data_IF_337277556881
#
_entry.id   IF_337277556881
#
_cell.length_a   1.000
_cell.length_b   1.000
_cell.length_c   1.000
_cell.angle_alpha   90.00
_cell.angle_beta   90.00
_cell.angle_gamma   90.00
#
_symmetry.space_group_name_H-M   'P 1'
#
loop_
_entity.id
_entity.type
_entity.pdbx_description
1 polymer ?
#
# COMPACT_ATOMS: atom_id res chain seq x y z
N UNK A 1 -6.72 -9.40 16.92
CA UNK A 1 -5.80 -9.51 16.01
C UNK A 1 -4.39 -10.47 16.49
N UNK A 2 -3.28 -11.22 16.22
CA UNK A 2 -2.32 -11.62 16.74
C UNK A 2 -1.23 -11.69 15.84
N UNK A 3 -0.23 -11.78 15.99
CA UNK A 3 1.11 -12.14 14.86
C UNK A 3 2.60 -12.25 15.74
N UNK A 4 3.82 -11.37 14.93
CA UNK A 4 4.86 -10.84 14.91
C UNK A 4 5.40 -10.64 13.89
N UNK A 5 6.63 -9.83 14.12
CA UNK A 5 7.57 -9.24 13.14
C UNK A 5 9.42 -9.86 13.71
N UNK A 6 9.90 -10.11 12.51
CA UNK A 6 11.21 -10.48 13.04
C UNK A 6 12.28 -9.33 11.66
N UNK A 7 13.18 -8.81 12.78
CA UNK A 7 14.02 -8.01 11.95
C UNK A 7 15.09 -8.30 11.75
N UNK A 8 15.73 -8.41 10.21
CA UNK A 8 16.63 -9.58 9.55
C UNK A 8 18.05 -8.85 10.52
N UNK A 9 18.23 -7.54 10.74
CA UNK A 9 19.27 -6.98 11.13
C UNK A 9 19.56 -6.69 12.41
N UNK A 10 18.41 -6.54 13.33
CA UNK A 10 18.97 -6.50 14.91
C UNK A 10 18.81 -7.69 15.62
N UNK A 11 18.07 -8.98 14.66
CA UNK A 11 17.33 -10.04 15.27
C UNK A 11 16.42 -9.86 16.32
N UNK A 12 15.43 -8.94 16.15
CA UNK A 12 14.95 -8.91 17.01
C UNK A 12 13.29 -9.11 16.60
N UNK A 13 12.58 -9.72 17.74
CA UNK A 13 11.43 -10.15 17.21
C UNK A 13 10.32 -9.25 18.30
N UNK A 14 9.17 -8.96 17.48
CA UNK A 14 7.92 -8.10 18.09
C UNK A 14 7.20 -8.98 18.14
N UNK A 15 5.90 -8.80 18.78
CA UNK A 15 4.92 -9.58 18.83
C UNK A 15 3.85 -9.40 19.38
N UNK A 16 2.48 -9.51 18.87
CA UNK A 16 1.39 -8.88 19.88
C UNK A 16 -0.33 -10.21 19.79
N UNK A 17 -0.63 -9.65 20.84
CA UNK A 17 -1.66 -10.34 20.82
C UNK A 17 -3.12 -9.61 21.18
N UNK A 18 -4.34 -8.75 20.76
CA UNK A 18 -5.26 -7.91 20.94
C UNK A 18 -6.21 -8.37 20.51
N UNK A 19 -7.07 -8.29 21.11
CA UNK A 19 -8.54 -8.31 20.96
C UNK A 19 -9.55 -6.97 20.90
N UNK A 20 -10.19 -6.73 19.58
CA UNK A 20 -11.42 -5.48 19.36
C UNK A 20 -13.02 -5.48 20.43
N UNK A 21 -13.38 -4.65 20.61
CA UNK A 21 -14.86 -4.91 20.76
C UNK A 21 -15.49 -3.59 20.18
N UNK A 22 -16.52 -3.97 18.93
CA UNK A 22 -17.45 -3.12 18.75
C UNK A 22 -16.59 -1.89 17.92
N UNK A 23 -15.12 -2.20 17.32
CA UNK A 23 -14.62 -1.08 17.06
C UNK A 23 -13.36 -0.52 17.72
N UNK A 24 -13.65 -0.73 19.28
CA UNK A 24 -12.78 -0.27 20.25
C UNK A 24 -11.78 -1.47 20.38
N UNK A 25 -10.86 -0.73 21.07
CA UNK A 25 -9.56 -1.51 21.57
C UNK A 25 -9.79 -2.21 23.05
N UNK A 26 -10.20 -3.91 22.87
CA UNK A 26 -10.79 -4.16 24.17
C UNK A 26 -9.38 -4.57 25.22
N UNK A 27 -8.74 -5.92 24.97
CA UNK A 27 -7.49 -6.23 25.60
C UNK A 27 -6.59 -6.34 24.86
N UNK A 28 -5.10 -6.44 25.68
CA UNK A 28 -4.20 -6.61 24.52
C UNK A 28 -3.31 -6.97 25.13
N UNK A 29 -2.24 -8.29 25.31
CA UNK A 29 -0.79 -9.26 26.27
C UNK A 29 -0.03 -7.80 25.72
N UNK A 30 0.63 -7.88 26.62
CA UNK A 30 2.15 -6.83 27.06
C UNK A 30 3.51 -8.19 27.03
N UNK A 31 3.54 -8.26 26.33
CA UNK A 31 4.87 -9.26 26.53
C UNK A 31 6.01 -9.00 27.45
N UNK A 32 6.26 -7.47 27.45
CA UNK A 32 7.44 -7.19 28.82
C UNK A 32 7.05 -7.47 29.88
N UNK A 33 5.73 -6.96 30.35
CA UNK A 33 4.98 -7.17 31.87
C UNK A 33 4.63 -8.55 32.16
N UNK A 34 4.21 -9.60 30.77
CA UNK A 34 4.28 -10.77 30.84
C UNK A 34 2.26 -10.75 31.01
N UNK A 35 1.24 -9.84 31.47
CA UNK A 35 0.05 -9.08 31.12
C UNK A 35 -0.53 -8.58 30.52
N UNK A 36 -2.34 -8.77 31.01
CA UNK A 36 -3.14 -8.19 30.13
C UNK A 36 -3.36 -6.65 30.02
N UNK A 37 -3.45 -6.11 29.16
CA UNK A 37 -3.62 -4.51 29.32
C UNK A 37 -5.21 -4.29 28.96
N UNK A 38 -6.07 -3.82 29.90
CA UNK A 38 -7.76 -3.38 29.62
C UNK A 38 -7.86 -1.95 29.33
N UNK A 39 -7.84 -0.91 28.10
CA UNK A 39 -8.00 0.02 28.28
C UNK A 39 -9.01 0.57 28.11
N UNK A 40 -10.26 -0.72 28.75
CA UNK A 40 -11.88 -0.11 28.96
C UNK A 40 -12.04 -0.82 29.91
N UNK A 41 -12.87 0.15 30.83
CA UNK A 41 -13.79 -0.73 31.67
C UNK A 41 -13.86 -2.09 31.95
N UNK A 42 -15.00 -2.51 30.89
CA UNK A 42 -15.62 -3.61 31.02
C UNK A 42 -14.63 -4.79 30.36
N UNK A 43 -13.11 -4.68 30.07
CA UNK A 43 -12.34 -5.56 30.06
C UNK A 43 -11.31 -5.88 31.52
N UNK A 44 -12.29 -5.23 32.46
CA UNK A 44 -11.42 -5.59 33.44
C UNK A 44 -11.49 -7.11 33.83
N UNK A 45 -12.97 -7.49 34.38
CA UNK A 45 -13.23 -8.72 34.38
C UNK A 45 -12.39 -10.18 33.72
N UNK A 46 -12.40 -9.70 32.42
CA UNK A 46 -11.10 -10.62 31.22
C UNK A 46 -9.71 -10.35 31.77
N UNK A 47 -9.58 -9.03 31.83
CA UNK A 47 -7.91 -9.47 32.38
C UNK A 47 -7.74 -9.50 33.48
N UNK A 48 -8.33 -9.68 34.59
CA UNK A 48 -8.37 -10.54 35.71
C UNK A 48 -8.29 -12.11 35.87
N UNK A 49 -9.64 -12.13 35.11
CA UNK A 49 -9.24 -13.35 34.65
C UNK A 49 -7.95 -14.19 33.83
N UNK A 50 -7.57 -13.35 32.41
CA UNK A 50 -6.77 -13.87 32.16
C UNK A 50 -5.11 -13.71 32.86
N UNK A 51 -4.68 -12.63 33.93
CA UNK A 51 -3.58 -12.72 34.06
C UNK A 51 -3.60 -13.65 35.01
N UNK A 52 -4.31 -14.62 35.75
CA UNK A 52 -4.91 -15.96 36.67
C UNK A 52 -4.30 -16.74 35.88
N UNK A 53 -4.98 -16.75 35.15
CA UNK A 53 -5.14 -17.95 34.20
C UNK A 53 -3.38 -18.18 33.46
N UNK A 54 -2.49 -18.81 34.45
CA UNK A 54 -1.06 -19.44 34.10
C UNK A 54 -0.63 -19.74 32.23
N UNK A 55 -1.76 -21.05 32.67
CA UNK A 55 -1.41 -21.84 31.20
C UNK A 55 -2.01 -20.79 29.70
N UNK A 56 -2.32 -19.83 29.77
CA UNK A 56 -2.79 -18.88 29.17
C UNK A 56 -1.77 -17.90 28.98
N UNK A 57 -1.52 -17.85 30.13
CA UNK A 57 -0.52 -16.64 29.94
C UNK A 57 0.74 -16.93 29.20
N UNK A 58 1.21 -18.03 29.81
CA UNK A 58 2.49 -19.16 28.41
C UNK A 58 2.50 -19.28 27.15
N UNK A 59 0.68 -20.06 27.06
CA UNK A 59 0.83 -20.17 25.45
C UNK A 59 0.63 -19.13 25.08
N UNK A 60 0.39 -17.67 25.12
CA UNK A 60 0.62 -16.10 24.55
C UNK A 60 1.77 -16.15 24.38
N UNK A 61 2.67 -16.07 25.65
CA UNK A 61 4.16 -15.74 25.43
C UNK A 61 4.63 -16.64 24.47
N UNK A 62 4.98 -17.81 24.78
CA UNK A 62 5.44 -19.13 23.58
C UNK A 62 4.80 -18.68 22.38
N UNK A 63 3.71 -18.49 21.87
CA UNK A 63 3.20 -18.15 20.36
C UNK A 63 3.65 -17.14 20.16
N UNK A 64 4.12 -15.91 20.86
CA UNK A 64 4.15 -14.70 20.08
C UNK A 64 5.97 -14.32 20.14
N UNK A 65 7.18 -15.15 21.24
CA UNK A 65 8.62 -15.26 21.09
C UNK A 65 8.92 -16.03 20.61
N UNK A 66 8.23 -17.61 20.56
CA UNK A 66 8.92 -18.16 19.51
C UNK A 66 8.03 -19.39 18.39
N UNK A 67 6.88 -19.60 18.50
CA UNK A 67 5.81 -20.56 17.41
C UNK A 67 5.87 -19.12 16.49
N UNK A 68 5.52 -18.16 16.50
CA UNK A 68 5.44 -17.10 15.41
C UNK A 68 6.50 -17.08 14.41
N UNK A 69 7.66 -16.70 15.50
CA UNK A 69 8.80 -15.90 14.36
C UNK A 69 9.93 -16.97 13.96
N UNK A 70 9.17 -18.41 14.27
CA UNK A 70 9.98 -19.72 13.78
C UNK A 70 8.89 -20.12 12.79
N UNK A 71 7.64 -19.48 13.06
CA UNK A 71 7.28 -20.05 11.55
C UNK A 71 7.06 -19.00 10.70
N UNK A 72 7.20 -17.92 10.85
CA UNK A 72 7.44 -16.63 9.58
C UNK A 72 8.76 -17.00 9.35
N UNK A 73 9.95 -17.38 10.21
CA UNK A 73 11.79 -17.68 8.62
C UNK A 73 11.36 -18.86 8.23
N UNK A 74 10.48 -19.71 8.46
CA UNK A 74 10.08 -20.67 7.64
C UNK A 74 9.67 -20.59 6.46
N UNK A 75 8.09 -19.71 6.27
CA UNK A 75 7.71 -18.89 5.55
C UNK A 75 8.55 -18.38 4.89
N UNK A 76 9.00 -17.30 4.94
CA UNK A 76 10.25 -16.36 4.34
C UNK A 76 11.00 -17.50 3.54
N UNK A 77 11.82 -18.32 4.02
CA UNK A 77 12.65 -19.30 3.20
C UNK A 77 11.97 -19.96 1.93
N UNK A 78 10.73 -20.51 2.53
CA UNK A 78 9.76 -20.86 1.53
C UNK A 78 9.49 -19.87 0.03
N UNK A 79 9.33 -18.60 0.95
CA UNK A 79 8.86 -17.66 -0.31
C UNK A 79 10.45 -16.69 -0.84
N UNK A 80 11.52 -17.43 0.10
CA UNK A 80 12.54 -15.86 -0.30
C UNK A 80 12.56 -15.95 -1.96
N UNK A 81 12.41 -16.74 -2.89
CA UNK A 81 12.78 -15.87 -4.68
C UNK A 81 11.69 -14.93 -4.54
N UNK A 82 10.31 -14.76 -4.44
CA UNK A 82 9.02 -14.11 -4.63
C UNK A 82 9.35 -12.87 -3.73
N UNK A 83 10.09 -13.15 -2.39
CA UNK A 83 9.85 -12.04 -1.58
C UNK A 83 11.08 -11.02 -1.85
N UNK A 84 12.22 -11.21 -2.70
CA UNK A 84 13.41 -10.90 -3.37
C UNK A 84 13.19 -9.77 -4.69
N UNK A 85 12.05 -10.48 -5.30
CA UNK A 85 12.14 -9.95 -6.69
C UNK A 85 11.85 -8.47 -6.79
N UNK A 86 12.20 -7.72 -7.91
CA UNK A 86 11.85 -6.56 -8.42
C UNK A 86 11.14 -6.70 -9.43
N UNK A 87 9.82 -6.05 -9.33
CA UNK A 87 9.11 -5.51 -10.82
C UNK A 87 8.89 -3.96 -11.48
N UNK A 88 9.87 -3.94 -12.06
CA UNK A 88 9.46 -2.76 -12.52
C UNK A 88 8.20 -2.11 -12.96
N UNK A 89 7.27 -0.69 -13.00
CA UNK A 89 6.39 -0.35 -13.39
C UNK A 89 6.04 -0.18 -14.65
N UNK A 90 4.61 -0.54 -15.22
CA UNK A 90 4.43 -0.02 -16.69
C UNK A 90 3.80 1.17 -15.86
N UNK A 91 4.04 2.36 -16.63
CA UNK A 91 3.84 3.98 -16.66
C UNK A 91 2.69 4.62 -17.65
N UNK A 92 1.81 5.39 -17.35
CA UNK A 92 1.07 5.67 -18.39
C UNK A 92 0.37 7.24 -17.88
N UNK A 93 0.39 8.05 -18.83
CA UNK A 93 -0.33 9.60 -18.58
C UNK A 93 -2.01 9.17 -18.99
N UNK A 94 -2.33 9.41 -18.02
CA UNK A 94 -4.56 9.65 -17.95
C UNK A 94 -4.37 10.37 -17.71
N UNK A 95 -6.03 10.81 -18.42
CA UNK A 95 -6.85 12.40 -18.35
C UNK A 95 -8.32 11.94 -18.24
N UNK A 96 -8.91 12.61 -17.65
CA UNK A 96 -10.63 12.00 -17.57
C UNK A 96 -11.19 13.20 -18.25
N UNK A 97 -10.85 14.02 -18.70
CA UNK A 97 -11.29 15.16 -19.49
C UNK A 97 -10.64 15.90 -20.21
N UNK A 98 -10.42 16.78 -21.01
CA UNK A 98 -8.86 17.40 -21.79
C UNK A 98 -8.53 18.79 -20.52
N UNK A 99 -9.84 19.10 -19.73
CA UNK A 99 -9.43 20.15 -18.56
C UNK A 99 -9.33 19.58 -17.04
N UNK A 100 -9.44 18.33 -17.05
CA UNK A 100 -8.69 17.34 -15.79
C UNK A 100 -7.40 17.71 -15.72
N UNK A 101 -6.68 16.98 -14.38
CA UNK A 101 -5.23 17.16 -14.07
C UNK A 101 -4.69 16.16 -14.97
N UNK A 102 -3.42 15.82 -14.97
CA UNK A 102 -2.75 15.00 -15.77
C UNK A 102 -2.49 14.03 -14.85
N UNK A 103 -3.00 12.82 -14.64
CA UNK A 103 -2.62 11.74 -13.89
C UNK A 103 -1.31 10.80 -14.10
N UNK A 104 -0.14 11.08 -13.89
CA UNK A 104 0.85 9.45 -13.65
C UNK A 104 0.06 9.00 -13.34
N UNK A 105 0.53 7.57 -14.14
CA UNK A 105 -0.11 6.21 -13.33
C UNK A 105 1.09 5.04 -13.55
N UNK A 106 1.33 4.40 -12.29
CA UNK A 106 2.59 3.60 -12.11
C UNK A 106 2.01 2.62 -11.51
N UNK A 107 1.90 1.22 -12.62
CA UNK A 107 1.24 -0.10 -11.66
C UNK A 107 2.19 -1.23 -12.53
N UNK A 108 2.07 -1.99 -11.33
CA UNK A 108 2.63 -3.56 -12.01
C UNK A 108 4.06 -4.04 -11.08
N UNK A 109 4.28 -2.73 -10.33
CA UNK A 109 5.83 -2.63 -9.35
C UNK A 109 5.93 -3.38 -8.11
N UNK A 110 6.86 -4.06 -7.39
CA UNK A 110 7.01 -5.03 -6.25
C UNK A 110 8.59 -4.29 -6.01
N UNK A 111 8.85 -3.93 -4.43
CA UNK A 111 8.07 -4.10 -3.55
C UNK A 111 7.02 -2.72 -3.26
N UNK A 112 6.44 -2.55 -2.34
CA UNK A 112 5.61 -1.89 -2.26
C UNK A 112 6.38 -0.54 -1.64
N UNK A 113 7.57 -0.34 -1.74
CA UNK A 113 8.34 0.84 -1.01
C UNK A 113 8.95 1.69 -2.00
N UNK A 114 7.98 2.48 -2.70
CA UNK A 114 8.32 3.48 -3.74
C UNK A 114 7.90 4.87 -3.60
N UNK A 115 8.52 5.97 -4.59
CA UNK A 115 7.97 7.16 -4.50
C UNK A 115 8.02 7.13 -6.12
N UNK A 116 6.71 8.29 -6.11
CA UNK A 116 6.35 9.30 -7.46
C UNK A 116 6.47 9.94 -7.35
N UNK A 117 6.59 11.35 -8.58
CA UNK A 117 6.53 12.71 -8.22
C UNK A 117 6.73 13.75 -9.66
N UNK A 118 6.58 14.57 -9.60
CA UNK A 118 6.76 15.62 -10.55
C UNK A 118 7.81 16.09 -10.87
N UNK A 119 8.54 16.12 -11.82
CA UNK A 119 9.70 17.51 -12.10
C UNK A 119 9.43 18.46 -13.13
N UNK A 120 10.18 19.45 -13.10
CA UNK A 120 10.19 20.26 -14.30
C UNK A 120 11.28 20.92 -14.27
N UNK A 121 11.88 20.78 -15.10
CA UNK A 121 13.43 21.33 -15.53
C UNK A 121 14.49 20.88 -14.85
N UNK A 122 14.42 19.35 -14.45
CA UNK A 122 14.90 18.48 -13.39
C UNK A 122 15.03 18.72 -12.00
N UNK A 123 13.75 20.34 -11.64
CA UNK A 123 13.67 20.24 -10.21
C UNK A 123 12.17 19.43 -9.62
N UNK A 124 11.99 19.25 -8.48
CA UNK A 124 10.97 18.49 -8.06
C UNK A 124 9.68 19.89 -8.11
N UNK A 125 8.67 19.52 -8.47
CA UNK A 125 7.09 20.61 -8.23
C UNK A 125 6.47 20.01 -7.15
N UNK A 126 5.79 20.43 -6.37
CA UNK A 126 4.86 20.59 -5.19
C UNK A 126 3.80 21.25 -5.50
N UNK A 127 3.61 22.25 -5.93
CA UNK A 127 2.78 23.45 -6.48
C UNK A 127 1.66 22.42 -7.91
N UNK A 128 0.44 22.38 -7.42
CA UNK A 128 -0.42 21.94 -8.25
C UNK A 128 -0.70 20.35 -8.67
N UNK A 129 0.36 19.49 -7.46
CA UNK A 129 0.74 18.06 -8.00
C UNK A 129 -0.25 17.47 -6.68
N UNK A 130 -0.85 16.15 -7.02
CA UNK A 130 -1.71 15.72 -5.32
C UNK A 130 -1.26 14.34 -5.69
N UNK A 131 -0.17 13.81 -4.94
CA UNK A 131 -0.11 12.39 -4.47
C UNK A 131 -0.96 11.49 -3.99
N UNK A 132 -1.18 10.26 -4.98
CA UNK A 132 -2.46 9.52 -3.96
C UNK A 132 -1.38 8.15 -3.35
N UNK A 133 -2.28 7.50 -2.65
CA UNK A 133 -1.70 6.62 -1.90
C UNK A 133 -1.00 5.00 -2.43
N UNK A 134 0.00 4.29 -2.06
CA UNK A 134 0.09 3.07 -2.63
C UNK A 134 -1.00 1.97 -2.42
N UNK A 135 -1.21 1.22 -3.43
CA UNK A 135 -2.49 0.81 -3.57
C UNK A 135 -2.12 -0.80 -3.95
N UNK A 136 -2.62 -1.63 -3.60
CA UNK A 136 -2.27 -3.51 -3.99
C UNK A 136 -3.49 -3.40 -4.91
N UNK A 137 -2.54 -5.00 -5.66
CA UNK A 137 -3.24 -5.03 -6.80
C UNK A 137 -3.39 -6.23 -6.57
N UNK A 138 -4.26 -7.49 -7.50
CA UNK A 138 -4.20 -8.87 -7.18
C UNK A 138 -3.22 -9.38 -7.10
N UNK A 139 -2.42 -9.63 -8.06
CA UNK A 139 -1.04 -10.43 -8.42
C UNK A 139 -0.25 -9.86 -7.55
N UNK A 140 -0.21 -9.32 -5.86
CA UNK A 140 0.78 -9.49 -5.38
C UNK A 140 1.99 -8.04 -5.68
N UNK A 141 1.17 -6.98 -6.44
CA UNK A 141 1.91 -5.63 -7.28
C UNK A 141 1.30 -4.33 -6.80
N UNK A 142 1.67 -3.38 -6.84
CA UNK A 142 1.30 -2.23 -6.09
C UNK A 142 1.34 -1.48 -7.45
N UNK A 143 0.14 -0.11 -7.03
CA UNK A 143 0.18 0.78 -8.23
C UNK A 143 -0.16 2.13 -7.32
N UNK A 144 -0.13 3.16 -8.08
CA UNK A 144 0.17 4.38 -7.78
C UNK A 144 0.15 5.54 -8.68
N UNK A 145 -0.34 6.76 -8.00
CA UNK A 145 -0.75 7.52 -9.50
C UNK A 145 -0.40 9.14 -8.21
N UNK A 146 0.33 9.70 -9.27
CA UNK A 146 0.49 11.23 -8.87
C UNK A 146 -0.39 12.33 -10.09
N UNK A 147 -1.23 13.04 -9.72
CA UNK A 147 -1.77 14.16 -10.59
C UNK A 147 -0.97 15.54 -10.74
N UNK A 148 -1.35 16.08 -11.85
CA UNK A 148 -0.64 17.49 -12.37
C UNK A 148 -1.54 17.65 -12.64
N UNK A 149 -1.69 19.53 -12.02
CA UNK A 149 -2.93 20.54 -12.46
C UNK A 149 -1.75 21.11 -13.81
N UNK A 150 -2.14 20.79 -14.84
CA UNK A 150 -1.40 21.87 -16.40
C UNK A 150 -2.30 22.68 -16.77
N UNK A 151 -3.96 22.97 -15.71
CA UNK A 151 -4.55 24.01 -16.50
C UNK A 151 -4.17 25.78 -16.87
N UNK A 152 -3.11 26.04 -16.42
CA UNK A 152 -2.35 27.41 -16.60
C UNK A 152 -1.02 27.38 -17.46
N UNK A 153 -0.82 26.19 -17.81
CA UNK A 153 0.59 25.72 -18.19
C UNK A 153 -0.05 25.57 -20.01
N UNK A 154 0.89 25.95 -20.39
CA UNK A 154 0.74 26.28 -22.30
C UNK A 154 0.85 25.12 -22.75
N UNK A 155 0.34 24.05 -23.84
CA UNK A 155 1.16 22.84 -24.25
C UNK A 155 2.02 22.75 -24.38
N UNK A 156 2.38 23.60 -25.23
CA UNK A 156 4.11 23.51 -25.56
C UNK A 156 4.90 23.34 -24.37
N UNK A 157 4.92 23.70 -23.52
CA UNK A 157 5.54 23.56 -21.84
C UNK A 157 5.79 22.73 -21.55
N UNK A 158 4.38 21.72 -22.02
CA UNK A 158 4.11 20.21 -20.80
C UNK A 158 5.92 19.68 -21.11
N UNK A 159 6.57 19.56 -22.08
CA UNK A 159 7.39 18.35 -22.54
C UNK A 159 8.56 19.04 -21.33
N UNK A 160 8.58 20.03 -20.72
CA UNK A 160 9.30 20.66 -19.63
C UNK A 160 9.42 19.35 -18.47
N UNK A 161 8.13 18.68 -18.50
CA UNK A 161 7.25 18.17 -17.02
C UNK A 161 7.73 16.59 -17.12
N UNK A 162 8.13 16.00 -16.23
CA UNK A 162 8.58 14.72 -16.27
C UNK A 162 8.04 13.74 -15.25
N UNK A 163 7.31 12.92 -15.40
CA UNK A 163 7.34 11.99 -13.90
C UNK A 163 8.14 11.27 -13.56
N UNK A 164 8.47 11.10 -12.67
CA UNK A 164 9.70 10.49 -12.04
C UNK A 164 9.36 9.05 -10.97
N UNK A 165 9.74 7.76 -10.81
CA UNK A 165 9.23 6.78 -10.44
C UNK A 165 10.37 5.88 -9.83
N UNK A 166 10.76 5.95 -8.55
CA UNK A 166 11.52 5.46 -7.79
C UNK A 166 11.37 4.30 -6.81
N UNK A 167 11.92 3.67 -7.21
CA UNK A 167 11.43 1.64 -6.64
C UNK A 167 13.06 1.62 -5.46
N UNK A 168 12.43 1.11 -4.50
CA UNK A 168 13.48 1.06 -3.39
C UNK A 168 14.08 -0.21 -3.92
N UNK A 169 15.86 -0.15 -3.88
CA UNK A 169 16.53 -1.11 -3.85
C UNK A 169 16.85 -1.51 -5.50
N UNK A 170 16.02 -0.63 -6.49
CA UNK A 170 16.83 -0.22 -7.53
C UNK A 170 17.47 0.34 -8.16
N UNK A 171 18.23 0.50 -9.17
CA UNK A 171 19.27 1.34 -9.46
C UNK A 171 19.14 2.75 -9.95
N UNK A 172 18.10 2.54 -10.99
CA UNK A 172 17.82 3.80 -11.41
C UNK A 172 16.17 4.42 -11.63
N UNK A 173 16.14 5.12 -11.84
CA UNK A 173 14.34 5.97 -11.78
C UNK A 173 13.85 5.42 -13.14
N UNK A 174 12.81 5.23 -13.50
CA UNK A 174 11.76 5.42 -14.87
C UNK A 174 11.43 6.71 -14.61
N UNK A 175 12.01 7.25 -15.73
CA UNK A 175 11.68 8.99 -16.52
C UNK A 175 10.98 8.82 -17.22
N UNK A 176 9.66 9.35 -17.29
CA UNK A 176 8.56 9.98 -18.18
C UNK A 176 8.61 10.88 -18.60
N UNK A 177 9.02 11.63 -19.65
CA UNK A 177 8.58 13.14 -19.74
C UNK A 177 7.48 12.43 -20.65
N UNK A 178 6.55 14.38 -20.26
CA UNK A 178 4.84 14.05 -20.16
C UNK A 178 5.20 14.88 -22.16
N UNK A 179 4.21 14.29 -22.91
CA UNK A 179 3.92 14.46 -24.57
C UNK A 179 2.29 14.35 -24.13
N UNK A 180 1.89 15.10 -25.22
CA UNK A 180 0.29 15.19 -25.08
C UNK A 180 -0.21 14.26 -25.68
N UNK A 181 0.85 13.71 -26.98
CA UNK A 181 0.33 12.62 -27.83
C UNK A 181 0.06 11.25 -26.77
N UNK A 182 1.10 11.06 -25.83
CA UNK A 182 1.03 9.79 -24.68
C UNK A 182 -0.08 9.66 -23.76
N UNK A 183 -0.58 11.34 -23.82
CA UNK A 183 -2.24 10.96 -22.22
C UNK A 183 -3.11 10.31 -23.47
N UNK A 184 -3.42 9.65 -22.57
CA UNK A 184 -4.58 8.40 -22.92
C UNK A 184 -5.98 9.21 -22.09
N UNK A 185 -6.88 9.89 -22.77
CA UNK A 185 -8.12 10.73 -22.48
C UNK A 185 -9.55 10.12 -22.78
N UNK A 186 -10.42 9.72 -21.76
CA UNK A 186 -11.52 8.91 -22.18
C UNK A 186 -12.40 10.04 -22.89
N UNK A 187 -12.33 9.54 -24.03
CA UNK A 187 -13.30 9.67 -24.76
C UNK A 187 -15.15 9.45 -24.32
N UNK A 188 -15.47 10.37 -24.41
CA UNK A 188 -17.00 10.38 -24.12
C UNK A 188 -17.73 9.95 -24.97
N UNK A 189 -17.76 8.18 -24.56
CA UNK A 189 -18.38 6.95 -25.43
C UNK A 189 -19.82 7.73 -25.61
N UNK A 190 -20.18 7.94 -27.05
CA UNK A 190 -21.29 7.85 -27.28
C UNK A 190 -21.99 6.18 -27.17
N UNK A 191 -22.79 7.28 -26.67
CA UNK A 191 -24.08 5.79 -25.94
C UNK A 191 -24.32 5.18 -27.16
N UNK A 192 -23.95 4.11 -27.85
CA UNK A 192 -24.61 3.22 -28.33
C UNK A 192 -25.87 2.86 -27.89
N UNK A 193 -27.50 2.76 -27.73
CA UNK A 193 -28.39 2.83 -26.74
C UNK A 193 -28.37 1.22 -27.66
N UNK A 194 -28.18 0.57 -27.03
CA UNK A 194 -28.44 -1.38 -27.83
C UNK A 194 -29.72 -0.85 -27.98
N UNK A 195 -30.61 -1.09 -28.86
CA UNK A 195 -31.83 -1.43 -29.05
C UNK A 195 -32.42 -2.59 -28.72
N UNK A 196 -32.96 -2.62 -27.73
CA UNK A 196 -33.88 -3.89 -27.43
C UNK A 196 -34.22 -4.39 -28.61
N UNK A 197 -34.11 -5.62 -29.07
CA UNK A 197 -35.03 -6.21 -29.67
C UNK A 197 -35.38 -6.89 -28.71
N UNK A 198 -37.15 -6.02 -28.53
CA UNK A 198 -38.02 -7.02 -28.01
C UNK A 198 -38.54 -8.49 -28.98
N UNK A 199 -38.22 -9.85 -27.61
CA UNK A 199 -38.84 -10.67 -28.88
C UNK A 199 -40.45 -10.78 -27.90
N UNK A 200 -41.03 -10.40 -29.16
CA UNK A 200 -42.40 -11.10 -28.43
C UNK A 200 -42.74 -12.37 -29.26
N UNK A 201 -43.56 -13.00 -28.29
CA UNK A 201 -43.83 -14.19 -28.10
C UNK A 201 -45.17 -14.69 -29.71
#
# INVERSE_FOLDING_TARGET
MYGCEFDDEYKEVEGWESFGYDGEDFIAFDLKSERWSAPVHQAFITKNRWDNDKMKVTQTKHYISQTCPDXLKKYVEYEKNSLVRTDVPSVSFLQKSPSSPVSCFATGFYPSRAEMFWRKDEEEIHAGVNKGEILSNNDRTFQISVDLNLSSVPPEDWTKYECVFHLSGFKCDVVNRLEKSKIRINVEGENKMRSGKRFTK
#
